data_IF_957839642712
#
_entry.id   IF_957839642712
#
_cell.length_a   1.000
_cell.length_b   1.000
_cell.length_c   1.000
_cell.angle_alpha   90.00
_cell.angle_beta   90.00
_cell.angle_gamma   90.00
#
_symmetry.space_group_name_H-M   'P 1'
#
loop_
_entity.id
_entity.type
_entity.pdbx_description
1 polymer ?
#
# COMPACT_ATOMS: atom_id res chain seq x y z
N UNK A 1 -4.03 8.35 -9.84
CA UNK A 1 -4.62 7.18 -9.20
C UNK A 1 -5.79 6.97 -9.76
N UNK A 2 -5.52 6.03 -10.62
CA UNK A 2 -6.89 5.30 -11.53
C UNK A 2 -7.22 4.33 -10.88
N UNK A 3 -8.80 4.28 -11.31
CA UNK A 3 -9.77 3.69 -9.85
C UNK A 3 -10.81 3.11 -10.97
N UNK A 4 -11.14 3.61 -12.52
CA UNK A 4 -12.27 3.07 -13.10
C UNK A 4 -11.97 3.01 -14.57
N UNK A 5 -11.58 3.75 -15.23
CA UNK A 5 -11.14 4.25 -16.93
C UNK A 5 -10.18 3.99 -16.56
N UNK A 6 -9.46 3.12 -17.92
CA UNK A 6 -8.16 2.73 -18.21
C UNK A 6 -7.71 4.05 -19.20
N UNK A 7 -9.20 5.07 -19.82
CA UNK A 7 -8.69 6.02 -20.74
C UNK A 7 -7.84 7.15 -19.72
N UNK A 8 -8.49 7.22 -18.62
CA UNK A 8 -7.38 8.14 -17.51
C UNK A 8 -5.81 7.52 -17.36
N UNK A 9 -5.31 6.27 -17.50
CA UNK A 9 -4.55 6.26 -17.08
C UNK A 9 -3.72 5.91 -18.52
N UNK A 10 -4.48 5.98 -19.49
CA UNK A 10 -3.47 6.05 -21.21
C UNK A 10 -3.20 7.84 -21.16
N UNK A 11 -4.25 8.50 -21.29
CA UNK A 11 -4.13 10.16 -21.15
C UNK A 11 -3.32 10.54 -19.92
N UNK A 12 -2.81 9.97 -18.67
CA UNK A 12 -2.42 10.27 -17.59
C UNK A 12 -0.97 9.25 -18.32
N UNK A 13 -0.69 9.10 -18.93
CA UNK A 13 0.87 8.07 -19.23
C UNK A 13 1.61 8.88 -20.57
N UNK A 14 0.30 9.82 -21.74
CA UNK A 14 0.84 10.52 -22.25
C UNK A 14 1.24 11.97 -21.33
N UNK A 15 0.53 12.18 -20.63
CA UNK A 15 0.70 13.88 -20.10
C UNK A 15 2.12 13.62 -19.45
N UNK A 16 3.19 12.11 -18.93
CA UNK A 16 4.09 12.34 -18.56
C UNK A 16 4.18 11.68 -16.77
N UNK A 17 2.91 11.01 -16.44
CA UNK A 17 3.43 11.24 -15.21
C UNK A 17 4.53 9.96 -14.89
N UNK A 18 4.90 10.01 -13.18
CA UNK A 18 6.10 8.64 -13.02
C UNK A 18 6.17 7.63 -12.89
N UNK A 19 4.37 7.43 -12.52
CA UNK A 19 3.76 6.20 -12.39
C UNK A 19 2.04 6.21 -11.91
N UNK A 20 1.57 4.94 -12.68
CA UNK A 20 0.27 4.56 -11.94
C UNK A 20 -0.19 4.16 -11.14
N UNK A 21 -1.25 3.99 -10.66
CA UNK A 21 -1.60 3.10 -9.54
C UNK A 21 -3.28 2.51 -10.14
N UNK A 22 -3.33 1.47 -10.57
CA UNK A 22 -4.62 0.57 -11.07
C UNK A 22 -4.98 -0.06 -9.70
N UNK A 23 -6.21 -0.06 -9.63
CA UNK A 23 -7.24 -0.92 -8.42
C UNK A 23 -7.27 -2.19 -9.64
N UNK A 24 -6.91 -3.49 -9.30
CA UNK A 24 -7.83 -4.89 -9.83
C UNK A 24 -9.21 -5.00 -9.49
N UNK A 25 -10.17 -4.37 -8.61
CA UNK A 25 -11.22 -4.60 -7.78
C UNK A 25 -11.93 -4.03 -9.23
N UNK A 26 -11.92 -2.96 -9.84
CA UNK A 26 -12.40 -2.08 -10.61
C UNK A 26 -12.58 -2.09 -11.92
N UNK A 27 -11.04 -2.35 -12.15
CA UNK A 27 -11.06 -2.53 -14.25
C UNK A 27 -10.24 -3.73 -14.22
N UNK A 28 -10.80 -5.29 -14.73
CA UNK A 28 -11.19 -6.16 -14.74
C UNK A 28 -10.23 -6.44 -16.24
N UNK A 29 -10.94 -5.79 -16.72
CA UNK A 29 -10.74 -5.81 -18.48
C UNK A 29 -9.41 -6.00 -19.15
N UNK A 30 -8.85 -7.68 -18.90
CA UNK A 30 -7.76 -7.39 -19.43
C UNK A 30 -7.21 -6.87 -20.73
N UNK A 31 -7.98 -6.96 -21.71
CA UNK A 31 -7.55 -6.08 -23.08
C UNK A 31 -7.14 -4.81 -22.65
N UNK A 32 -7.93 -3.66 -21.55
CA UNK A 32 -8.14 -2.62 -21.14
C UNK A 32 -6.85 -2.74 -20.34
N UNK A 33 -6.46 -3.30 -19.24
CA UNK A 33 -4.97 -3.51 -18.59
C UNK A 33 -4.07 -3.64 -19.89
N UNK A 34 -4.20 -4.23 -20.59
CA UNK A 34 -2.93 -4.63 -21.41
C UNK A 34 -2.29 -3.63 -22.26
N UNK A 35 -3.30 -2.66 -22.70
CA UNK A 35 -3.42 -1.54 -23.12
C UNK A 35 -2.52 -0.92 -22.30
N UNK A 36 -2.42 -0.24 -21.04
CA UNK A 36 -1.95 0.24 -20.09
C UNK A 36 -1.04 -0.26 -19.64
N UNK A 37 -0.83 -1.87 -19.83
CA UNK A 37 0.78 -1.74 -19.69
C UNK A 37 1.43 -1.95 -20.48
N UNK A 38 0.87 -1.85 -22.12
CA UNK A 38 2.16 -1.84 -23.06
C UNK A 38 2.36 -0.12 -22.93
N UNK A 39 1.11 0.56 -22.38
CA UNK A 39 1.52 2.36 -22.84
C UNK A 39 2.89 2.72 -22.04
N UNK A 40 2.58 1.90 -20.54
CA UNK A 40 3.45 2.16 -19.43
C UNK A 40 4.95 1.14 -19.48
N UNK A 41 4.88 0.31 -20.21
CA UNK A 41 6.57 -0.65 -20.44
C UNK A 41 6.81 0.21 -21.64
N UNK A 42 6.39 0.72 -22.58
CA UNK A 42 7.10 2.10 -23.71
C UNK A 42 7.78 3.13 -23.12
N UNK A 43 7.43 3.46 -22.08
CA UNK A 43 7.64 4.39 -21.06
C UNK A 43 8.65 4.63 -19.99
N UNK A 44 8.89 2.87 -19.92
CA UNK A 44 9.58 2.74 -18.72
C UNK A 44 8.99 3.00 -17.30
N UNK A 45 7.90 3.23 -17.31
CA UNK A 45 6.76 3.59 -16.27
C UNK A 45 6.48 2.80 -14.73
N UNK A 46 6.34 2.89 -13.64
CA UNK A 46 5.81 2.09 -12.69
C UNK A 46 4.62 1.78 -12.38
N UNK A 47 4.34 0.23 -12.29
CA UNK A 47 2.27 0.24 -12.34
C UNK A 47 2.47 0.00 -10.68
N UNK A 48 1.48 0.42 -9.99
CA UNK A 48 0.90 0.16 -8.68
C UNK A 48 0.11 -0.52 -8.76
N UNK A 49 -0.08 -1.80 -8.48
CA UNK A 49 -1.27 -2.64 -7.73
C UNK A 49 -1.78 -2.06 -6.77
N UNK A 50 -2.94 -1.41 -6.42
CA UNK A 50 -3.36 -0.98 -5.28
C UNK A 50 -4.97 -1.73 -5.18
N UNK A 51 -4.80 -3.14 -4.00
CA UNK A 51 -5.98 -3.51 -3.78
C UNK A 51 -6.22 -3.21 -2.66
N UNK A 52 -8.08 -2.66 -2.71
CA UNK A 52 -8.56 -2.76 -1.42
C UNK A 52 -9.75 -3.39 -0.86
N UNK A 53 -10.03 -3.45 0.09
CA UNK A 53 -11.03 -4.56 0.67
C UNK A 53 -12.56 -4.09 -0.21
N UNK A 54 -12.84 -3.32 -0.44
CA UNK A 54 -13.97 -2.63 -0.59
C UNK A 54 -14.44 -1.99 -1.97
N UNK A 55 -13.12 -3.09 -3.01
CA UNK A 55 -13.79 -2.82 -3.74
C UNK A 55 -13.54 -4.22 -4.74
N UNK A 56 -13.34 -5.22 -3.45
CA UNK A 56 -12.90 -6.81 -4.26
C UNK A 56 -14.23 -7.27 -5.20
N UNK A 57 -14.28 -8.03 -5.73
CA UNK A 57 -15.32 -8.18 -6.54
C UNK A 57 -16.14 -8.97 -5.77
N UNK A 58 -17.83 -8.83 -5.94
CA UNK A 58 -18.72 -9.58 -5.48
C UNK A 58 -18.90 -11.49 -5.51
N UNK A 59 -17.97 -11.57 -6.59
CA UNK A 59 -18.04 -13.24 -6.93
C UNK A 59 -16.85 -13.75 -5.94
N UNK A 60 -16.21 -13.10 -5.03
CA UNK A 60 -15.66 -13.46 -4.09
C UNK A 60 -15.89 -13.91 -2.78
N UNK A 61 -17.52 -14.05 -3.08
CA UNK A 61 -17.75 -14.59 -1.51
C UNK A 61 -17.54 -16.13 -1.54
N UNK A 62 -16.77 -16.29 -0.88
CA UNK A 62 -15.50 -17.43 -0.24
C UNK A 62 -15.82 -18.17 0.74
N UNK A 63 -14.92 -19.26 1.21
CA UNK A 63 -14.68 -19.93 2.44
C UNK A 63 -13.42 -19.17 3.06
N UNK A 64 -12.80 -18.87 1.82
CA UNK A 64 -11.67 -18.11 1.98
C UNK A 64 -11.19 -16.90 3.01
N UNK A 65 -10.53 -16.43 4.14
CA UNK A 65 -9.97 -15.35 4.92
C UNK A 65 -9.99 -13.71 3.67
N UNK A 66 -10.59 -13.25 4.01
CA UNK A 66 -10.49 -11.94 3.29
C UNK A 66 -9.04 -11.23 2.86
N UNK A 67 -8.13 -11.65 3.85
CA UNK A 67 -6.73 -11.38 4.01
C UNK A 67 -6.51 -12.17 2.46
N UNK A 68 -6.64 -13.47 2.08
CA UNK A 68 -6.24 -14.32 1.30
C UNK A 68 -6.76 -13.98 0.01
N UNK A 69 -7.97 -13.74 0.05
CA UNK A 69 -8.90 -13.30 -1.29
C UNK A 69 -8.33 -11.92 -1.73
N UNK A 70 -7.25 -10.93 -0.80
CA UNK A 70 -6.59 -9.87 -1.79
C UNK A 70 -5.41 -9.85 -1.91
N UNK A 71 -4.70 -10.94 -1.30
CA UNK A 71 -3.64 -11.65 -1.93
C UNK A 71 -3.44 -12.05 -3.44
N UNK A 72 -4.53 -13.18 -3.31
CA UNK A 72 -4.82 -13.40 -4.33
C UNK A 72 -5.56 -13.19 -5.82
N UNK A 73 -6.00 -11.84 -5.52
CA UNK A 73 -6.15 -10.98 -6.69
C UNK A 73 -5.18 -10.19 -7.25
N UNK A 74 -4.46 -9.65 -6.11
CA UNK A 74 -3.10 -8.80 -6.63
C UNK A 74 -2.43 -10.04 -7.11
N UNK A 75 -1.71 -10.86 -6.64
CA UNK A 75 -1.33 -12.52 -7.40
C UNK A 75 -1.50 -12.32 -8.78
N UNK A 76 -3.08 -12.41 -9.02
CA UNK A 76 -3.37 -12.58 -10.36
C UNK A 76 -2.93 -11.49 -11.65
N UNK A 77 -3.67 -10.14 -10.85
CA UNK A 77 -3.01 -9.48 -11.42
C UNK A 77 -1.59 -8.70 -11.87
N UNK A 78 -0.46 -9.38 -11.01
CA UNK A 78 1.01 -9.21 -11.29
C UNK A 78 0.91 -10.31 -12.39
N UNK A 79 0.70 -12.26 -12.25
CA UNK A 79 0.96 -13.02 -12.86
C UNK A 79 0.50 -12.57 -14.60
N UNK A 80 -0.31 -11.54 -14.87
CA UNK A 80 -1.02 -11.49 -16.03
C UNK A 80 -0.14 -9.95 -16.31
N UNK A 81 0.50 -9.47 -15.40
CA UNK A 81 1.29 -8.08 -16.33
C UNK A 81 2.77 -9.12 -16.47
N UNK A 82 3.53 -9.78 -15.56
CA UNK A 82 4.65 -10.86 -15.75
C UNK A 82 4.22 -11.58 -17.28
N UNK A 83 3.38 -12.08 -17.51
CA UNK A 83 2.94 -12.57 -18.74
C UNK A 83 2.87 -11.77 -20.06
N UNK A 84 2.84 -10.44 -19.56
CA UNK A 84 2.89 -9.35 -21.01
C UNK A 84 4.80 -8.46 -20.80
N UNK A 85 5.68 -9.45 -20.28
CA UNK A 85 7.14 -9.14 -20.18
C UNK A 85 6.80 -7.86 -19.56
N UNK A 86 6.02 -7.86 -18.56
CA UNK A 86 6.42 -6.38 -17.46
C UNK A 86 6.72 -6.26 -16.16
N UNK A 87 7.63 -5.84 -15.70
CA UNK A 87 8.12 -6.15 -14.43
C UNK A 87 8.25 -4.88 -13.46
N UNK A 88 7.97 -3.80 -13.55
CA UNK A 88 8.39 -2.06 -13.23
C UNK A 88 6.73 -2.78 -12.09
N UNK A 89 6.92 -2.79 -10.81
CA UNK A 89 5.87 -3.56 -10.17
C UNK A 89 5.70 -3.09 -9.03
N UNK A 90 4.86 -2.22 -8.68
CA UNK A 90 4.65 -2.22 -6.62
C UNK A 90 3.34 -2.66 -6.22
N UNK A 91 3.06 -3.44 -5.34
CA UNK A 91 1.74 -3.77 -4.93
C UNK A 91 1.09 -2.78 -3.33
N UNK A 92 -0.01 -2.78 -2.90
CA UNK A 92 -0.19 -2.10 -1.80
C UNK A 92 -1.78 -2.98 -1.71
N UNK A 93 -1.71 -3.47 -0.55
CA UNK A 93 -3.24 -3.88 -0.07
C UNK A 93 -4.01 -3.36 1.11
N UNK A 94 -4.98 -3.01 1.14
CA UNK A 94 -5.69 -2.08 2.59
C UNK A 94 -6.67 -3.16 2.50
N UNK A 95 -7.03 -3.10 3.73
CA UNK A 95 -8.12 -4.40 4.23
C UNK A 95 -8.90 -2.79 5.51
N UNK A 96 -10.58 -3.00 6.15
CA UNK A 96 -11.32 -2.33 6.89
C UNK A 96 -10.36 -1.84 7.82
N UNK A 97 -9.63 -3.06 8.69
CA UNK A 97 -9.14 -3.05 9.75
C UNK A 97 -8.00 -3.03 9.74
N UNK A 98 -6.82 -3.31 10.99
CA UNK A 98 -5.71 -3.14 11.36
C UNK A 98 -4.93 -4.55 10.72
N UNK A 99 -5.66 -5.77 12.04
CA UNK A 99 -5.37 -7.20 11.98
C UNK A 99 -5.30 -7.87 10.68
N UNK A 100 -6.62 -7.74 9.91
CA UNK A 100 -6.35 -8.06 8.33
C UNK A 100 -5.04 -7.39 7.26
N UNK A 101 -5.04 -6.13 7.65
CA UNK A 101 -4.01 -5.56 6.54
C UNK A 101 -2.65 -6.20 6.63
N UNK A 102 -2.57 -6.18 8.24
CA UNK A 102 -1.12 -6.90 8.53
C UNK A 102 -1.13 -8.44 7.73
N UNK A 103 -1.73 -8.95 8.28
CA UNK A 103 -1.91 -10.73 7.53
C UNK A 103 -1.60 -10.31 5.75
N UNK A 104 -2.42 -9.62 5.63
CA UNK A 104 -2.66 -9.38 3.61
C UNK A 104 -1.21 -9.30 3.21
N UNK A 105 -0.35 -8.43 4.24
CA UNK A 105 1.23 -7.74 4.09
C UNK A 105 1.85 -9.29 4.65
N UNK A 106 1.79 -9.52 5.46
CA UNK A 106 2.51 -10.86 5.53
C UNK A 106 2.56 -11.53 4.70
N UNK A 107 1.68 -12.08 4.10
CA UNK A 107 1.39 -13.87 3.27
C UNK A 107 1.28 -12.82 2.08
N UNK A 108 1.75 -11.33 1.31
CA UNK A 108 2.25 -10.97 0.38
C UNK A 108 3.65 -11.08 0.13
N UNK A 109 4.32 -10.58 1.07
CA UNK A 109 6.07 -10.78 1.76
C UNK A 109 6.35 -11.90 0.58
N UNK A 110 5.73 -12.94 1.17
CA UNK A 110 6.39 -14.38 1.29
C UNK A 110 6.24 -14.80 -0.43
N UNK A 111 5.47 -14.11 -1.19
CA UNK A 111 4.80 -14.77 -2.48
C UNK A 111 5.10 -13.79 -3.86
N UNK A 112 5.47 -12.55 -3.58
CA UNK A 112 6.13 -11.39 -4.66
C UNK A 112 8.02 -11.51 -4.56
N UNK A 113 8.25 -11.09 -5.50
CA UNK A 113 9.77 -10.13 -5.23
C UNK A 113 9.83 -8.95 -4.81
N UNK A 114 8.06 -8.13 -5.68
CA UNK A 114 8.07 -6.59 -5.63
C UNK A 114 7.66 -5.59 -4.84
N UNK A 115 8.08 -4.40 -4.87
CA UNK A 115 8.21 -3.68 -3.84
C UNK A 115 6.97 -3.34 -3.04
N UNK A 116 6.52 -3.32 -1.81
CA UNK A 116 5.28 -2.75 -1.18
C UNK A 116 5.30 -1.57 -0.68
N UNK A 117 4.31 -1.17 -0.79
CA UNK A 117 3.65 0.55 -0.30
C UNK A 117 2.37 0.27 0.48
N UNK A 118 3.13 0.85 1.58
CA UNK A 118 2.51 -0.09 2.83
C UNK A 118 1.67 1.09 3.29
N UNK A 119 -0.02 1.40 3.63
CA UNK A 119 -0.93 1.88 4.17
C UNK A 119 -2.05 1.38 5.07
N UNK A 120 -2.70 2.09 6.00
CA UNK A 120 -3.73 1.58 6.52
C UNK A 120 -4.93 2.37 5.80
N UNK A 121 -6.07 2.06 5.84
CA UNK A 121 -7.40 2.65 4.91
C UNK A 121 -7.95 3.33 5.69
N UNK A 122 -8.13 4.46 6.02
CA UNK A 122 -9.19 5.14 6.84
C UNK A 122 -9.03 5.75 8.42
N UNK A 123 -7.73 6.03 8.45
CA UNK A 123 -7.67 5.89 10.13
C UNK A 123 -8.40 6.85 10.85
N UNK A 124 -9.28 7.58 9.74
CA UNK A 124 -10.41 8.64 10.52
C UNK A 124 -9.83 10.17 11.14
N UNK A 125 -10.66 10.61 12.05
CA UNK A 125 -9.57 11.82 13.04
C UNK A 125 -8.64 11.82 13.43
N UNK A 126 -7.74 12.78 13.41
CA UNK A 126 -6.23 12.80 13.43
C UNK A 126 -5.99 12.27 14.50
N UNK A 127 -5.87 11.81 15.64
CA UNK A 127 -5.79 11.01 16.89
C UNK A 127 -5.73 9.71 16.06
N UNK A 128 -6.99 9.22 15.51
CA UNK A 128 -6.93 7.69 15.73
C UNK A 128 -6.24 7.18 14.72
N UNK A 129 -6.29 7.82 13.04
CA UNK A 129 -5.96 7.80 12.46
C UNK A 129 -3.96 7.99 12.42
N UNK A 130 -3.28 8.64 13.14
CA UNK A 130 -2.31 8.42 13.40
C UNK A 130 -1.75 7.19 14.49
N UNK A 131 -2.87 6.44 15.01
CA UNK A 131 -2.62 5.49 16.15
C UNK A 131 -2.81 3.97 15.56
N UNK A 132 -3.88 4.61 14.48
CA UNK A 132 -4.10 3.08 13.64
C UNK A 132 -3.08 2.93 12.96
N UNK A 133 -2.65 3.75 12.11
CA UNK A 133 -1.33 4.03 11.11
C UNK A 133 -0.10 3.73 11.73
N UNK A 134 -0.03 4.06 13.23
CA UNK A 134 1.28 3.49 13.60
C UNK A 134 1.39 2.71 13.92
N UNK A 135 0.02 1.61 14.35
CA UNK A 135 0.35 0.57 14.93
C UNK A 135 0.45 -0.60 13.47
N UNK A 136 -0.30 -0.17 12.61
CA UNK A 136 -0.46 -1.33 11.40
C UNK A 136 0.78 -1.25 10.29
N UNK A 137 1.56 -0.09 10.59
CA UNK A 137 2.82 0.33 9.77
C UNK A 137 4.05 0.18 10.40
N UNK A 138 3.85 0.22 11.52
CA UNK A 138 4.77 -0.18 12.17
C UNK A 138 5.23 -1.49 12.68
N UNK A 139 3.90 -2.39 12.92
CA UNK A 139 4.10 -3.78 13.19
C UNK A 139 4.67 -4.45 11.61
N UNK A 140 4.22 -4.00 10.56
CA UNK A 140 5.00 -4.76 9.09
C UNK A 140 6.40 -3.95 8.82
N UNK A 141 6.63 -3.13 8.97
CA UNK A 141 8.69 -2.27 9.31
C UNK A 141 9.13 -3.10 10.38
N UNK A 142 8.82 -3.17 11.40
CA UNK A 142 9.58 -3.76 12.55
C UNK A 142 9.69 -5.39 11.99
N UNK A 143 8.88 -6.54 11.30
CA UNK A 143 9.20 -7.58 10.59
C UNK A 143 9.93 -7.55 9.35
N UNK A 144 10.51 -5.76 9.27
CA UNK A 144 11.33 -6.13 8.01
C UNK A 144 10.22 -6.08 6.66
N UNK A 145 8.93 -5.77 6.62
CA UNK A 145 7.88 -5.64 5.45
C UNK A 145 7.90 -4.46 4.85
N UNK A 146 7.54 -3.81 3.99
CA UNK A 146 7.80 -2.62 3.20
C UNK A 146 8.96 -1.73 2.71
N UNK A 147 8.44 -0.63 1.42
CA UNK A 147 10.16 -0.09 0.62
C UNK A 147 9.09 1.28 0.66
N UNK A 148 8.06 1.33 1.18
CA UNK A 148 7.63 3.08 0.76
C UNK A 148 6.11 2.72 1.46
N UNK A 149 5.79 3.68 2.44
CA UNK A 149 4.38 4.36 3.37
C UNK A 149 3.47 5.38 2.66
N UNK A 150 2.34 5.17 3.28
CA UNK A 150 1.93 6.63 3.58
C UNK A 150 0.48 6.37 4.54
N UNK A 151 0.79 7.15 5.24
CA UNK A 151 0.01 7.47 6.59
C UNK A 151 -1.31 8.25 5.89
N UNK A 152 -2.53 7.83 6.00
CA UNK A 152 -3.72 8.62 5.46
C UNK A 152 -4.47 8.77 6.38
N UNK A 153 -4.70 10.36 6.51
CA UNK A 153 -5.45 11.04 7.60
C UNK A 153 -6.37 11.89 6.67
N UNK A 154 -7.82 12.08 7.61
CA UNK A 154 -8.71 13.66 7.42
C UNK A 154 -8.16 14.91 7.80
N UNK A 155 -6.95 15.27 7.23
CA UNK A 155 -5.88 16.47 7.88
C UNK A 155 -5.21 16.85 7.01
N UNK A 156 -4.90 17.89 6.96
CA UNK A 156 -3.56 18.69 6.35
C UNK A 156 -2.73 17.95 5.39
N UNK A 157 -1.97 17.56 4.57
CA UNK A 157 -1.05 16.51 3.81
C UNK A 157 0.08 16.32 4.64
N UNK A 158 0.59 17.49 5.23
CA UNK A 158 2.03 17.62 5.88
C UNK A 158 1.98 17.06 6.97
N UNK A 159 0.42 16.81 7.82
CA UNK A 159 0.58 15.59 8.60
C UNK A 159 0.41 14.60 8.49
N UNK A 160 0.09 13.60 7.19
CA UNK A 160 0.56 12.38 7.24
C UNK A 160 1.87 11.93 6.40
N UNK A 161 2.70 13.59 6.12
CA UNK A 161 4.06 13.07 5.90
C UNK A 161 4.71 13.28 7.74
N UNK A 162 4.31 14.12 8.49
CA UNK A 162 4.93 14.54 9.63
C UNK A 162 4.82 12.99 10.47
N UNK A 163 3.87 12.31 10.39
CA UNK A 163 3.07 11.25 11.02
C UNK A 163 3.85 9.76 10.75
N UNK A 164 4.41 9.79 8.95
CA UNK A 164 4.81 8.96 8.33
C UNK A 164 6.35 8.73 8.97
N UNK A 165 6.90 10.36 8.62
CA UNK A 165 8.44 10.35 9.23
C UNK A 165 8.57 9.65 11.30
N UNK A 166 7.50 10.17 11.70
CA UNK A 166 7.67 9.84 13.13
C UNK A 166 7.59 8.59 13.39
N UNK A 167 6.82 7.49 12.32
CA UNK A 167 6.74 6.56 12.60
C UNK A 167 8.07 5.25 12.53
N UNK A 168 8.90 6.40 10.85
CA UNK A 168 10.21 5.35 10.41
C UNK A 168 11.24 5.48 11.43
N UNK A 169 11.09 7.02 12.13
CA UNK A 169 12.08 7.25 13.58
C UNK A 169 11.84 6.68 14.53
N UNK A 170 10.51 6.13 15.07
CA UNK A 170 10.96 5.45 16.43
C UNK A 170 11.02 4.08 16.07
N UNK A 171 11.14 3.49 14.69
CA UNK A 171 11.83 2.24 14.63
C UNK A 171 13.35 2.34 13.56
N UNK A 172 14.02 3.95 14.04
CA UNK A 172 15.29 3.79 13.37
C UNK A 172 15.35 3.59 12.19
N UNK A 173 14.66 3.76 11.53
CA UNK A 173 14.20 3.30 10.09
C UNK A 173 14.63 4.62 9.38
N UNK A 174 14.80 5.89 9.68
CA UNK A 174 14.82 7.08 9.12
C UNK A 174 15.13 8.23 10.01
N UNK A 175 15.85 9.57 10.13
CA UNK A 175 16.42 10.22 10.83
C UNK A 175 16.21 11.63 10.07
N UNK A 176 15.28 12.56 10.41
CA UNK A 176 15.21 13.94 10.01
C UNK A 176 15.34 15.05 10.99
N UNK A 177 15.78 15.68 11.07
CA UNK A 177 16.64 17.03 12.22
C UNK A 177 16.64 16.22 13.71
N UNK A 178 17.35 16.91 14.97
CA UNK A 178 17.87 16.19 16.04
C UNK A 178 17.04 15.22 16.28
N UNK A 179 17.31 14.50 17.07
CA UNK A 179 16.17 13.32 18.02
C UNK A 179 16.42 14.18 19.20
N UNK A 180 15.25 14.73 20.08
CA UNK A 180 15.39 15.08 21.37
C UNK A 180 15.50 13.99 22.12
N UNK A 181 16.29 12.96 22.50
CA UNK A 181 16.26 11.79 23.76
C UNK A 181 15.82 12.71 24.80
N UNK A 182 14.31 12.79 24.58
CA UNK A 182 13.16 12.66 25.93
C UNK A 182 13.66 11.56 26.47
N UNK A 183 14.63 11.48 27.52
CA UNK A 183 13.84 10.13 28.56
C UNK A 183 12.56 10.42 29.36
N UNK A 184 11.58 10.16 29.24
CA UNK A 184 11.12 9.76 29.93
C UNK A 184 11.05 9.12 31.44
N UNK A 185 11.06 9.25 32.41
CA UNK A 185 11.51 8.33 33.48
C UNK A 185 10.38 7.47 33.83
N UNK A 186 11.05 6.12 33.88
CA UNK A 186 10.45 4.96 34.55
C UNK A 186 10.90 5.34 35.91
N UNK A 187 9.70 5.68 37.00
CA UNK A 187 9.69 5.45 38.21
C UNK A 187 9.90 3.87 38.12
N UNK A 188 11.00 3.81 38.99
CA UNK A 188 11.24 2.26 39.75
C UNK A 188 10.25 1.56 40.26
N UNK A 189 9.40 0.62 39.57
CA UNK A 189 8.56 -0.31 41.05
C UNK A 189 9.17 -0.28 42.17
N UNK A 190 8.42 0.03 43.30
CA UNK A 190 8.60 0.36 44.70
C UNK A 190 8.62 -1.37 44.83
N UNK A 191 9.76 -1.83 45.32
CA UNK A 191 10.26 -2.69 46.30
C UNK A 191 9.28 -3.36 46.95
#
# INVERSE_FOLDING_TARGET
>A
DVHFDYRLALAALCAGVDGIRLNPGNIRDREQIAKVVAAAKDREIPIRIGVNAGSLPADFESDIPLAERMVDLAVEHMKFMENLDFNLIKVSLKAFDVPTTIKAYQMIAARIPYPLHLGITEAGLSQSGVIRSAIGIGVLLYQGIGDTIRVSLSAHPCEEVSAAYEILKSLGLRQRGPTPVRLAVTKCPNS
#
